data_IF_201668133747
#
_entry.id   IF_201668133747
#
_cell.length_a   1.000
_cell.length_b   1.000
_cell.length_c   1.000
_cell.angle_alpha   90.00
_cell.angle_beta   90.00
_cell.angle_gamma   90.00
#
_symmetry.space_group_name_H-M   'P 1'
#
loop_
_entity.id
_entity.type
_entity.pdbx_description
1 polymer ?
#
# COMPACT_ATOMS: atom_id res chain seq x y z
N UNK A 1 -44.44 22.01 41.76
CA UNK A 1 -44.76 21.80 41.29
C UNK A 1 -44.03 21.55 40.23
N UNK A 2 -44.20 20.49 39.04
CA UNK A 2 -43.15 19.55 38.33
C UNK A 2 -42.18 20.79 37.49
N UNK A 3 -41.26 20.35 37.04
CA UNK A 3 -40.71 20.33 35.51
C UNK A 3 -39.24 19.45 35.92
N UNK A 4 -39.50 18.16 35.59
CA UNK A 4 -38.23 17.12 34.95
C UNK A 4 -39.09 16.93 33.46
N UNK A 5 -37.70 17.45 32.49
CA UNK A 5 -38.41 17.04 31.58
C UNK A 5 -36.90 17.86 29.81
N UNK A 6 -36.00 16.70 29.47
CA UNK A 6 -34.97 16.90 28.86
C UNK A 6 -34.01 17.75 28.53
N UNK A 7 -32.72 17.19 29.16
CA UNK A 7 -31.75 16.92 28.43
C UNK A 7 -30.67 15.64 28.12
N UNK A 8 -31.18 14.87 27.41
CA UNK A 8 -30.82 13.66 27.06
C UNK A 8 -30.85 13.86 25.73
N UNK A 9 -30.09 14.26 24.95
CA UNK A 9 -29.54 13.78 23.81
C UNK A 9 -27.73 14.71 23.06
N UNK A 10 -27.12 13.71 22.82
CA UNK A 10 -26.25 13.88 21.72
C UNK A 10 -24.78 14.99 22.15
N UNK A 11 -24.13 14.19 23.13
CA UNK A 11 -22.88 14.05 23.14
C UNK A 11 -21.95 13.32 22.62
N UNK A 12 -21.84 13.33 20.91
CA UNK A 12 -21.51 12.64 20.28
C UNK A 12 -21.06 13.34 19.26
N UNK A 13 -20.24 14.31 19.08
CA UNK A 13 -19.26 14.75 18.34
C UNK A 13 -17.92 13.71 18.59
N UNK A 14 -18.20 13.08 18.61
CA UNK A 14 -16.69 12.24 18.65
C UNK A 14 -16.56 12.47 16.63
N UNK A 15 -15.16 12.98 16.85
CA UNK A 15 -14.40 13.60 15.41
C UNK A 15 -14.15 12.55 14.87
N UNK A 16 -14.85 11.69 13.68
CA UNK A 16 -14.12 11.25 12.82
C UNK A 16 -13.57 11.93 12.00
N UNK A 17 -12.42 12.10 12.25
CA UNK A 17 -10.71 12.80 11.59
C UNK A 17 -10.39 11.03 11.05
N UNK A 18 -11.25 10.90 10.40
CA UNK A 18 -10.80 9.59 8.94
C UNK A 18 -9.50 10.86 8.30
N UNK A 19 -8.42 10.25 8.93
CA UNK A 19 -7.03 10.55 8.04
C UNK A 19 -7.15 10.26 6.94
N UNK A 20 -6.27 10.87 6.05
CA UNK A 20 -6.42 10.15 4.59
C UNK A 20 -5.20 9.55 4.67
N UNK A 21 -5.42 8.06 5.14
CA UNK A 21 -4.16 7.33 5.23
C UNK A 21 -4.33 6.91 3.80
N UNK A 22 -3.69 6.39 2.60
CA UNK A 22 -3.27 5.25 1.92
C UNK A 22 -4.24 4.28 2.36
N UNK A 23 -5.33 3.53 1.18
CA UNK A 23 -6.17 2.64 1.97
C UNK A 23 -5.50 1.38 2.10
N UNK A 24 -5.40 0.23 3.09
CA UNK A 24 -4.97 -0.77 2.93
C UNK A 24 -4.80 -1.76 1.59
N UNK A 25 -6.04 -1.92 1.01
CA UNK A 25 -5.57 -2.13 -0.30
C UNK A 25 -5.18 -1.73 -1.34
N UNK A 26 -4.63 -0.41 -1.23
CA UNK A 26 -3.56 0.75 -1.97
C UNK A 26 -2.09 0.38 -2.08
N UNK A 27 -2.12 0.12 -0.51
CA UNK A 27 -0.84 -0.47 0.07
C UNK A 27 -0.56 -2.02 -0.28
N UNK A 28 -1.25 -2.80 -0.43
CA UNK A 28 -1.11 -4.13 -0.97
C UNK A 28 -1.17 -4.57 -2.39
N UNK A 29 -1.47 -3.58 -3.25
CA UNK A 29 -1.34 -3.36 -4.59
C UNK A 29 -0.30 -2.72 -5.18
N UNK A 30 0.30 -1.53 -3.94
CA UNK A 30 1.45 -0.91 -4.54
C UNK A 30 2.53 -1.93 -3.95
N UNK A 31 2.35 -2.92 -3.12
CA UNK A 31 3.80 -3.81 -2.92
C UNK A 31 3.42 -4.40 -3.64
N UNK A 32 2.87 -5.26 -4.57
CA UNK A 32 2.59 -6.40 -5.59
C UNK A 32 3.39 -5.59 -6.67
N UNK A 33 3.40 -4.37 -7.09
CA UNK A 33 3.88 -3.27 -8.38
C UNK A 33 5.88 -3.39 -7.95
N UNK A 34 5.75 -3.57 -6.37
CA UNK A 34 7.10 -3.01 -6.38
C UNK A 34 7.49 -4.15 -6.07
N UNK A 35 7.52 -5.40 -6.54
CA UNK A 35 7.76 -7.13 -6.01
C UNK A 35 8.10 -7.12 -7.80
N UNK A 36 6.86 -6.91 -8.50
CA UNK A 36 7.48 -6.76 -10.07
C UNK A 36 8.45 -5.84 -10.46
N UNK A 37 8.62 -4.39 -9.91
CA UNK A 37 9.84 -3.75 -10.68
C UNK A 37 11.12 -4.42 -10.01
N UNK A 38 11.17 -4.66 -8.69
CA UNK A 38 12.69 -5.00 -8.51
C UNK A 38 12.62 -6.71 -8.74
N UNK A 39 11.73 -7.55 -9.74
CA UNK A 39 12.29 -8.79 -10.57
C UNK A 39 12.52 -7.85 -11.60
N UNK A 40 12.20 -7.29 -12.51
CA UNK A 40 12.28 -6.63 -13.56
C UNK A 40 13.97 -5.63 -13.20
N UNK A 41 14.60 -5.23 -12.27
CA UNK A 41 15.73 -4.50 -11.54
C UNK A 41 16.80 -4.86 -11.38
N UNK A 42 16.57 -6.61 -10.94
CA UNK A 42 17.71 -7.47 -10.04
C UNK A 42 17.75 -7.41 -8.14
N UNK A 43 16.84 -5.92 -7.75
CA UNK A 43 17.15 -5.73 -6.34
C UNK A 43 16.10 -6.91 -5.36
N UNK A 44 15.56 -7.55 -5.76
CA UNK A 44 15.19 -8.34 -4.77
C UNK A 44 14.92 -9.08 -3.32
N UNK A 45 16.49 -8.09 -2.64
CA UNK A 45 16.38 -8.67 -1.25
C UNK A 45 16.13 -7.54 -0.08
N UNK A 46 15.52 -6.72 -0.92
CA UNK A 46 15.19 -5.38 0.31
C UNK A 46 13.86 -5.47 0.16
N UNK A 47 13.19 -6.15 -0.57
CA UNK A 47 11.89 -6.59 -0.81
C UNK A 47 11.01 -7.54 0.24
N UNK A 48 11.25 -8.24 0.60
CA UNK A 48 10.81 -9.93 1.48
C UNK A 48 10.13 -9.10 2.52
N UNK A 49 11.17 -8.91 3.26
CA UNK A 49 11.32 -8.34 4.39
C UNK A 49 10.04 -6.82 5.09
N UNK A 50 10.52 -6.05 3.69
CA UNK A 50 9.41 -4.88 3.78
C UNK A 50 7.81 -5.56 3.50
N UNK A 51 7.53 -6.75 2.18
CA UNK A 51 6.38 -7.07 2.18
C UNK A 51 5.86 -8.21 3.29
N UNK A 52 6.80 -8.65 4.48
CA UNK A 52 6.39 -8.92 5.24
C UNK A 52 5.66 -7.85 6.37
N UNK A 53 6.47 -6.98 6.69
CA UNK A 53 5.92 -5.63 7.29
C UNK A 53 4.71 -5.24 7.10
N UNK A 54 4.59 -5.24 6.04
CA UNK A 54 3.09 -4.34 5.27
C UNK A 54 2.24 -5.56 5.67
N UNK A 55 2.49 -6.70 5.18
CA UNK A 55 1.06 -7.65 5.26
C UNK A 55 0.79 -7.84 6.70
N UNK A 56 1.79 -7.85 7.83
CA UNK A 56 1.39 -7.93 9.17
C UNK A 56 0.81 -6.64 9.62
N UNK A 57 1.23 -5.14 8.85
CA UNK A 57 0.80 -3.79 9.15
C UNK A 57 -0.99 -4.06 8.38
N UNK A 58 -1.22 -4.55 7.50
CA UNK A 58 -2.59 -4.44 7.03
C UNK A 58 -3.71 -5.33 7.68
N UNK A 59 -2.98 -6.80 8.30
CA UNK A 59 -3.39 -7.55 9.19
C UNK A 59 -4.35 -6.78 10.28
N UNK A 60 -3.08 -5.62 10.98
CA UNK A 60 -3.64 -5.08 12.29
C UNK A 60 -4.62 -3.99 11.68
N UNK A 61 -4.75 -3.92 10.34
CA UNK A 61 -5.71 -2.68 9.76
C UNK A 61 -7.46 -3.82 9.58
N UNK A 62 -7.37 -4.75 10.01
CA UNK A 62 -8.69 -5.99 9.65
C UNK A 62 -8.57 -6.33 8.12
N UNK A 63 -7.71 -6.07 7.50
CA UNK A 63 -7.58 -6.73 5.96
C UNK A 63 -7.14 -8.41 6.73
N UNK A 64 -7.92 -8.92 5.49
CA UNK A 64 -7.57 -10.45 5.80
C UNK A 64 -6.47 -10.78 4.90
N UNK A 65 -5.78 -11.99 5.37
CA UNK A 65 -4.15 -12.62 4.49
C UNK A 65 -4.59 -12.88 2.94
N UNK A 66 -5.82 -13.30 3.21
CA UNK A 66 -6.55 -13.37 1.53
C UNK A 66 -6.66 -12.49 0.78
N UNK A 67 -7.43 -11.05 1.30
CA UNK A 67 -7.62 -10.20 0.51
C UNK A 67 -6.42 -8.87 0.21
N UNK A 68 -5.00 -9.00 0.92
CA UNK A 68 -3.89 -8.36 1.06
C UNK A 68 -3.34 -9.63 -0.04
N UNK A 69 -3.12 -10.66 0.03
CA UNK A 69 -3.03 -11.31 -1.19
C UNK A 69 -3.47 -11.24 -2.60
N UNK A 70 -4.57 -11.07 -2.81
CA UNK A 70 -5.40 -11.05 -3.80
C UNK A 70 -5.11 -9.49 -4.68
N UNK A 71 -5.18 -8.50 -3.62
CA UNK A 71 -4.53 -7.11 -4.45
C UNK A 71 -3.25 -7.15 -4.78
N UNK A 72 -1.90 -7.18 -3.72
CA UNK A 72 -0.36 -7.77 -4.48
C UNK A 72 -0.69 -8.95 -5.61
N UNK A 73 -1.65 -9.71 -5.48
CA UNK A 73 -1.29 -10.10 -6.99
C UNK A 73 -1.86 -9.58 -8.31
N UNK A 74 -3.05 -8.59 -8.37
CA UNK A 74 -3.63 -7.79 -8.78
C UNK A 74 -2.66 -6.61 -9.36
N UNK A 75 -1.67 -6.26 -7.89
CA UNK A 75 -0.69 -5.16 -8.01
C UNK A 75 0.74 -5.56 -9.06
N UNK A 76 0.65 -6.79 -8.29
CA UNK A 76 2.31 -7.70 -9.38
C UNK A 76 1.40 -8.00 -11.13
N UNK A 77 0.42 -8.48 -11.24
CA UNK A 77 0.31 -9.34 -12.54
C UNK A 77 0.03 -7.26 -13.41
N UNK A 78 -0.48 -6.32 -12.93
CA UNK A 78 -0.72 -5.00 -13.76
C UNK A 78 0.47 -4.72 -13.65
N UNK A 79 1.35 -4.16 -13.09
CA UNK A 79 3.12 -3.74 -13.42
C UNK A 79 3.93 -5.13 -14.31
N UNK A 80 3.82 -6.52 -14.36
CA UNK A 80 4.08 -7.30 -15.02
C UNK A 80 3.64 -7.18 -16.64
N UNK A 81 2.83 -6.92 -17.01
CA UNK A 81 2.09 -6.73 -17.90
C UNK A 81 2.46 -4.92 -18.64
N UNK A 82 2.31 -4.08 -17.64
CA UNK A 82 2.83 -2.91 -18.23
C UNK A 82 4.39 -3.03 -18.31
N UNK A 83 5.42 -3.60 -18.30
CA UNK A 83 6.73 -4.32 -18.45
C UNK A 83 6.30 -5.01 -19.41
N UNK A 84 5.76 -5.79 -19.78
CA UNK A 84 5.82 -6.68 -21.07
C UNK A 84 5.76 -5.85 -22.48
N UNK A 85 5.26 -4.56 -22.30
CA UNK A 85 5.26 -3.28 -23.28
C UNK A 85 6.55 -2.90 -23.37
N UNK A 86 7.11 -3.01 -22.64
CA UNK A 86 8.33 -2.23 -22.78
C UNK A 86 9.19 -2.42 -23.43
N UNK A 87 10.31 -1.63 -24.12
CA UNK A 87 11.76 -1.70 -24.75
C UNK A 87 12.10 -2.02 -23.63
N UNK A 88 13.67 -3.07 -24.06
CA UNK A 88 15.02 -3.51 -23.15
C UNK A 88 15.57 -1.46 -22.70
N UNK A 89 15.71 -0.64 -23.22
CA UNK A 89 15.81 0.93 -23.03
C UNK A 89 14.69 1.58 -22.25
N UNK A 90 13.69 1.51 -22.24
CA UNK A 90 12.63 1.80 -21.25
C UNK A 90 12.98 0.93 -20.25
N UNK A 91 13.02 -0.39 -20.14
CA UNK A 91 13.06 -0.74 -18.73
C UNK A 91 14.49 -0.69 -17.82
N UNK A 92 15.40 -0.22 -18.55
CA UNK A 92 16.56 0.20 -18.31
C UNK A 92 16.18 1.54 -17.56
N UNK A 93 15.85 2.46 -18.30
CA UNK A 93 15.87 3.76 -17.64
C UNK A 93 14.83 3.75 -16.09
N UNK A 94 13.37 2.96 -16.47
CA UNK A 94 12.73 2.52 -15.44
C UNK A 94 13.04 1.92 -14.11
N UNK A 95 14.68 1.38 -14.01
CA UNK A 95 15.50 0.75 -13.10
C UNK A 95 16.11 1.54 -12.43
N UNK A 96 16.84 2.64 -13.31
CA UNK A 96 17.82 3.58 -13.38
C UNK A 96 17.32 5.32 -12.00
N UNK A 97 15.86 5.38 -12.92
CA UNK A 97 14.61 5.72 -12.05
C UNK A 97 14.44 5.18 -10.66
N UNK A 98 14.43 3.85 -10.57
CA UNK A 98 13.82 3.42 -9.39
C UNK A 98 15.07 3.38 -8.38
N UNK A 99 16.38 3.18 -9.00
CA UNK A 99 17.40 2.99 -8.11
C UNK A 99 17.66 4.47 -7.64
N UNK A 100 17.97 5.67 -8.54
CA UNK A 100 17.91 7.17 -8.02
C UNK A 100 16.89 7.40 -6.34
N UNK A 101 15.81 7.10 -7.03
CA UNK A 101 14.56 7.45 -5.78
C UNK A 101 14.83 6.16 -4.67
N UNK A 102 15.07 5.13 -4.68
CA UNK A 102 15.86 4.47 -3.24
C UNK A 102 16.67 4.99 -3.06
N UNK A 103 17.97 5.66 -3.67
CA UNK A 103 19.10 6.05 -2.92
C UNK A 103 19.00 7.55 -2.05
N UNK A 104 17.74 8.43 -2.49
CA UNK A 104 16.87 9.49 -2.18
C UNK A 104 16.15 9.29 -0.83
N UNK A 105 15.63 8.25 -0.55
CA UNK A 105 15.23 7.82 1.21
C UNK A 105 16.24 7.44 1.97
N UNK A 106 17.10 7.69 1.92
CA UNK A 106 18.48 6.88 2.81
C UNK A 106 19.22 7.92 3.14
N UNK A 107 18.88 9.61 3.20
CA UNK A 107 18.96 10.46 3.84
C UNK A 107 17.86 10.85 4.47
#
# INVERSE_FOLDING_TARGET
>A
MLRLARMLCGLCCFSALASAGAQPKDIARFSGSRQAMAELCGDKAALAKLQQKQERAMQHSGMSPAEYQAEFQRGYAQSREDFAGLSEEEKAKTCAQLQAFSRHQKN
#
